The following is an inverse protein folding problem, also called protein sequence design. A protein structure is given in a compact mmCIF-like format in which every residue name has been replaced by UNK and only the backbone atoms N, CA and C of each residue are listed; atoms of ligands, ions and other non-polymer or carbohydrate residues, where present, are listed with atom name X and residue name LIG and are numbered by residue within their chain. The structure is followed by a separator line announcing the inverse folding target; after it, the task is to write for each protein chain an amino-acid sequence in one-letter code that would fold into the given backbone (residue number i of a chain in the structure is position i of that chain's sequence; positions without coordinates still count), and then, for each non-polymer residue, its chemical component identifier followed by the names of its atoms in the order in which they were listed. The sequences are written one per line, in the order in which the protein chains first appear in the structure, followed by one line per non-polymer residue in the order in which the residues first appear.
data_IF_739154783389
#
_entry.id   IF_739154783389
#
_cell.length_a   1.000
_cell.length_b   1.000
_cell.length_c   1.000
_cell.angle_alpha   90.00
_cell.angle_beta   90.00
_cell.angle_gamma   90.00
#
_symmetry.space_group_name_H-M   'P 1'
#
loop_
_entity.id
_entity.type
_entity.pdbx_description
1 polymer ?
#
# COMPACT_ATOMS: atom_id res chain seq x y z
N UNK A 1 27.94 -22.63 -26.82
CA UNK A 1 27.95 -23.64 -25.84
C UNK A 1 26.56 -22.97 -25.26
N UNK A 2 25.47 -23.16 -25.05
CA UNK A 2 24.20 -22.77 -24.50
C UNK A 2 24.27 -23.57 -23.02
N UNK A 3 24.80 -22.60 -22.15
CA UNK A 3 24.96 -23.22 -20.79
C UNK A 3 23.46 -23.90 -20.57
N UNK A 4 23.59 -25.47 -19.99
CA UNK A 4 22.25 -25.99 -19.52
C UNK A 4 21.88 -25.45 -18.20
N UNK A 5 20.38 -25.46 -18.83
CA UNK A 5 19.48 -24.72 -17.73
C UNK A 5 19.88 -25.96 -16.16
N UNK A 6 19.34 -24.97 -15.13
CA UNK A 6 19.15 -25.71 -13.70
C UNK A 6 18.61 -26.85 -13.13
N UNK A 7 17.53 -27.14 -14.46
CA UNK A 7 16.26 -28.36 -14.61
C UNK A 7 16.83 -29.28 -15.21
N UNK A 8 17.91 -29.35 -16.13
CA UNK A 8 18.16 -30.46 -16.33
C UNK A 8 19.28 -31.26 -15.56
N UNK A 9 19.67 -30.56 -14.26
CA UNK A 9 20.17 -31.39 -13.19
C UNK A 9 19.37 -32.12 -12.18
N UNK A 10 18.13 -31.41 -11.98
CA UNK A 10 17.05 -31.76 -11.08
C UNK A 10 16.34 -32.90 -11.32
N UNK A 11 16.10 -34.00 -10.13
CA UNK A 11 14.97 -34.87 -10.37
C UNK A 11 13.93 -33.97 -10.75
N UNK A 12 12.69 -35.12 -11.78
CA UNK A 12 11.45 -34.68 -12.25
C UNK A 12 11.04 -34.04 -11.25
N UNK A 13 10.79 -35.24 -9.74
CA UNK A 13 9.82 -34.59 -8.57
C UNK A 13 10.22 -33.48 -7.91
N UNK A 14 11.55 -33.35 -7.44
CA UNK A 14 11.80 -32.34 -7.25
C UNK A 14 11.14 -30.53 -8.31
N UNK A 15 11.92 -31.10 -9.54
CA UNK A 15 11.24 -29.63 -10.14
C UNK A 15 9.81 -30.09 -10.45
N UNK A 16 8.65 -30.88 -10.26
CA UNK A 16 7.60 -30.38 -10.28
C UNK A 16 7.18 -29.84 -9.04
N UNK A 17 7.84 -29.70 -7.42
CA UNK A 17 7.61 -29.15 -6.37
C UNK A 17 7.69 -27.36 -6.52
N UNK A 18 9.16 -27.26 -6.79
CA UNK A 18 9.50 -26.12 -7.38
C UNK A 18 8.40 -25.60 -8.27
N UNK A 19 8.65 -26.09 -9.06
CA UNK A 19 7.09 -25.63 -9.99
C UNK A 19 5.49 -25.12 -9.09
N UNK A 20 5.58 -26.18 -8.71
CA UNK A 20 4.00 -26.03 -7.59
C UNK A 20 4.28 -24.28 -7.06
N UNK A 21 5.58 -24.46 -6.08
CA UNK A 21 6.03 -23.34 -5.10
C UNK A 21 6.15 -22.37 -6.05
N UNK A 22 6.76 -21.98 -6.91
CA UNK A 22 6.61 -21.20 -8.15
C UNK A 22 5.23 -20.54 -8.51
N UNK A 23 4.02 -21.38 -8.65
CA UNK A 23 3.05 -20.43 -8.94
C UNK A 23 2.27 -19.67 -7.31
N UNK A 24 2.99 -20.06 -6.69
CA UNK A 24 2.19 -19.46 -5.24
C UNK A 24 3.01 -18.25 -4.48
N UNK A 25 4.24 -18.03 -5.17
CA UNK A 25 5.07 -17.16 -5.28
C UNK A 25 4.41 -15.44 -5.83
N UNK A 26 4.35 -14.70 -4.65
CA UNK A 26 3.61 -13.66 -5.14
C UNK A 26 4.21 -12.39 -6.06
N UNK A 27 3.53 -12.30 -7.46
CA UNK A 27 4.79 -11.02 -8.37
C UNK A 27 4.88 -9.87 -7.35
N UNK A 28 5.38 -8.87 -7.99
CA UNK A 28 5.93 -7.82 -7.12
C UNK A 28 4.98 -6.43 -6.58
N UNK A 29 4.16 -6.56 -7.90
CA UNK A 29 2.75 -5.99 -7.28
C UNK A 29 1.74 -6.64 -6.13
N UNK A 30 1.55 -7.85 -6.39
CA UNK A 30 0.86 -8.36 -5.38
C UNK A 30 1.78 -8.37 -4.01
N UNK A 31 3.19 -8.38 -4.06
CA UNK A 31 4.20 -8.48 -2.63
C UNK A 31 3.90 -6.67 -2.16
N UNK A 32 3.92 -5.90 -2.98
CA UNK A 32 4.09 -4.55 -2.65
C UNK A 32 2.68 -3.97 -1.98
N UNK A 33 1.66 -4.32 -2.79
CA UNK A 33 0.37 -3.73 -2.00
C UNK A 33 0.21 -5.29 -0.64
N UNK A 34 0.52 -6.45 -0.53
CA UNK A 34 0.14 -7.21 0.92
C UNK A 34 1.01 -6.21 1.71
N UNK A 35 2.29 -5.84 1.22
CA UNK A 35 2.94 -4.93 2.17
C UNK A 35 1.97 -3.81 2.36
N UNK A 36 1.65 -2.98 1.85
CA UNK A 36 0.43 -1.96 2.27
C UNK A 36 -0.92 -2.41 3.06
N UNK A 37 -1.07 -3.39 2.82
CA UNK A 37 -2.48 -4.02 3.59
C UNK A 37 -1.76 -4.27 5.08
N UNK A 38 -0.22 -5.17 4.79
CA UNK A 38 0.18 -4.98 6.54
C UNK A 38 0.53 -3.88 7.32
N UNK A 39 0.76 -2.96 6.41
CA UNK A 39 0.82 -1.58 7.16
C UNK A 39 -0.37 -0.78 7.70
N UNK A 40 -1.23 -0.92 7.17
CA UNK A 40 -2.56 -0.74 7.61
C UNK A 40 -3.50 -1.52 8.81
N UNK A 41 -2.50 -2.52 9.18
CA UNK A 41 -2.90 -3.38 10.18
C UNK A 41 -2.13 -2.37 11.81
N UNK A 42 -1.33 -1.35 11.44
CA UNK A 42 -0.97 -0.20 12.49
C UNK A 42 -1.77 0.99 12.32
N UNK A 43 -2.94 1.26 11.20
CA UNK A 43 -4.13 2.56 11.60
C UNK A 43 -4.18 2.62 12.71
N UNK A 44 -3.73 3.76 13.58
CA UNK A 44 -4.68 4.20 14.60
C UNK A 44 -5.83 4.90 14.61
N UNK A 45 -6.22 4.60 13.52
CA UNK A 45 -7.87 5.24 13.20
C UNK A 45 -9.40 4.07 13.63
N UNK A 46 -10.30 4.25 14.47
CA UNK A 46 -10.56 3.16 15.03
C UNK A 46 -12.22 2.98 14.14
N UNK A 47 -11.90 3.52 12.99
CA UNK A 47 -13.31 3.96 12.27
C UNK A 47 -12.71 3.11 10.40
N UNK A 48 -11.49 3.14 9.99
CA UNK A 48 -10.75 3.25 8.88
C UNK A 48 -9.02 2.82 8.69
N UNK A 49 -9.06 1.73 8.07
CA UNK A 49 -7.57 1.27 8.02
C UNK A 49 -7.77 1.66 6.49
N UNK A 50 -6.09 1.96 6.14
CA UNK A 50 -5.34 2.57 5.29
C UNK A 50 -3.61 2.03 5.49
N UNK A 51 -3.23 2.17 4.36
CA UNK A 51 -1.59 1.65 4.20
C UNK A 51 -1.48 2.26 2.61
N UNK A 52 -0.19 2.62 2.53
CA UNK A 52 0.71 2.80 1.41
C UNK A 52 2.17 2.56 1.55
N UNK A 53 2.50 2.04 0.70
CA UNK A 53 3.76 1.92 -0.19
C UNK A 53 4.48 2.33 -0.91
N UNK A 54 5.84 2.52 -1.07
CA UNK A 54 6.62 3.86 -2.25
C UNK A 54 7.31 2.65 -2.20
N UNK A 55 7.68 1.65 -3.67
CA UNK A 55 8.17 1.15 -4.29
C UNK A 55 9.31 1.87 -5.48
N UNK A 56 10.51 1.41 -5.47
CA UNK A 56 11.47 2.38 -6.24
C UNK A 56 12.17 0.53 -6.42
N UNK A 57 12.90 0.86 -8.33
CA UNK A 57 14.08 -0.17 -8.20
C UNK A 57 13.62 -1.16 -7.64
N UNK A 58 12.52 -2.21 -7.46
CA UNK A 58 11.96 -3.36 -7.20
C UNK A 58 12.22 -3.63 -5.55
N UNK A 59 12.25 -2.56 -4.92
CA UNK A 59 12.66 -2.48 -3.56
C UNK A 59 11.40 -1.36 -2.77
N UNK A 60 10.57 -1.91 -1.77
CA UNK A 60 10.17 -0.80 -0.84
C UNK A 60 11.21 0.37 -0.32
N UNK A 61 10.83 1.70 -0.53
CA UNK A 61 11.33 2.57 -0.15
C UNK A 61 11.09 3.05 0.88
N UNK A 62 9.63 3.35 1.24
CA UNK A 62 8.76 3.63 2.23
C UNK A 62 7.59 3.26 2.56
N UNK A 63 6.89 2.90 3.63
CA UNK A 63 5.84 3.02 3.83
C UNK A 63 4.88 3.47 4.98
N UNK A 64 3.64 3.39 4.60
CA UNK A 64 2.77 4.56 6.09
C UNK A 64 1.64 3.75 6.04
N UNK A 65 1.04 4.09 7.24
CA UNK A 65 -0.72 3.68 7.55
C UNK A 65 -1.41 5.16 7.62
N UNK A 66 -2.40 5.43 7.94
CA UNK A 66 -3.27 6.15 8.06
C UNK A 66 -3.12 6.61 10.27
N UNK A 67 -3.14 8.12 10.69
CA UNK A 67 -2.72 7.98 12.20
C UNK A 67 -2.72 8.87 11.76
N UNK A 68 -2.86 9.54 13.39
CA UNK A 68 -2.26 11.10 14.28
C UNK A 68 -0.66 11.37 14.26
N UNK A 69 -0.58 12.36 13.96
CA UNK A 69 1.05 12.55 14.13
C UNK A 69 1.66 12.61 15.47
N UNK A 70 2.91 12.28 16.00
CA UNK A 70 3.73 12.06 17.36
C UNK A 70 3.18 12.96 17.69
N UNK A 71 3.04 12.24 18.86
CA UNK A 71 2.71 13.24 20.49
C UNK A 71 1.38 13.82 20.33
N UNK A 72 0.20 13.54 19.08
CA UNK A 72 -1.42 13.74 19.17
C UNK A 72 -1.78 12.32 19.56
N UNK A 73 -2.27 12.25 20.41
CA UNK A 73 -3.15 11.41 21.00
C UNK A 73 -4.06 10.67 19.48
N UNK A 74 -4.05 9.65 19.41
CA UNK A 74 -5.04 8.98 18.27
C UNK A 74 -6.18 8.57 18.68
N UNK A 75 -7.16 8.14 17.57
CA UNK A 75 -9.03 7.78 18.13
C UNK A 75 -8.69 6.05 18.86
N UNK A 76 -7.34 5.57 18.35
CA UNK A 76 -7.70 4.83 19.42
C UNK A 76 -7.11 4.24 20.75
N UNK A 77 -6.14 5.10 21.12
CA UNK A 77 -5.73 5.90 22.03
C UNK A 77 -6.42 6.67 23.20
N UNK A 78 -7.54 7.20 22.15
CA UNK A 78 -8.61 8.02 23.30
C UNK A 78 -9.42 7.57 23.29
N UNK A 79 -10.32 5.95 22.51
CA UNK A 79 -11.33 5.24 22.66
C UNK A 79 -12.54 6.36 21.98
N UNK A 80 -12.08 7.02 21.02
CA UNK A 80 -13.49 7.71 20.10
C UNK A 80 -12.57 8.76 18.97
N UNK A 81 -13.84 8.92 17.91
CA UNK A 81 -13.33 9.21 16.34
C UNK A 81 -14.05 10.97 16.93
N UNK A 82 -13.01 11.83 17.01
CA UNK A 82 -13.16 12.76 16.89
C UNK A 82 -13.73 13.82 16.25
N UNK A 83 -14.21 13.47 14.65
CA UNK A 83 -15.54 13.95 14.24
C UNK A 83 -16.73 13.37 14.58
N UNK A 84 -16.56 12.02 14.95
CA UNK A 84 -18.49 11.31 15.54
C UNK A 84 -18.47 12.74 17.38
N UNK A 85 -17.15 12.96 17.49
CA UNK A 85 -17.61 13.31 19.13
C UNK A 85 -18.22 14.77 18.58
N UNK A 86 -17.40 15.17 17.20
CA UNK A 86 -18.18 16.71 16.99
C UNK A 86 -19.33 16.49 16.25
N UNK A 87 -20.02 15.23 15.98
CA UNK A 87 -21.63 15.54 15.68
C UNK A 87 -21.23 16.03 13.82
N UNK A 88 -19.93 15.27 13.47
CA UNK A 88 -19.63 15.72 11.69
C UNK A 88 -19.42 14.68 11.23
N UNK A 89 -20.46 14.70 9.71
CA UNK A 89 -20.52 13.28 9.21
C UNK A 89 -18.86 13.17 8.71
N UNK A 90 -19.24 11.57 8.82
CA UNK A 90 -17.46 11.02 8.37
C UNK A 90 -17.04 11.43 6.71
N UNK A 91 -18.16 11.74 5.96
CA UNK A 91 -17.92 12.10 4.73
C UNK A 91 -17.50 13.79 4.05
N UNK A 92 -17.94 14.40 5.60
CA UNK A 92 -17.24 15.91 5.22
C UNK A 92 -15.72 16.30 5.67
N UNK A 93 -15.41 16.10 4.57
CA UNK A 93 -13.57 16.82 4.34
C UNK A 93 -13.56 17.97 4.53
N UNK A 94 -12.53 18.50 5.00
CA UNK A 94 -11.95 19.16 5.48
C UNK A 94 -12.48 20.00 6.70
N UNK A 95 -13.41 19.54 7.12
CA UNK A 95 -14.15 19.78 8.52
C UNK A 95 -12.82 20.39 10.01
N UNK A 96 -11.99 19.82 9.85
CA UNK A 96 -10.46 19.94 10.94
C UNK A 96 -10.52 19.28 11.74
N UNK A 97 -11.82 18.26 11.84
CA UNK A 97 -11.95 17.42 13.41
C UNK A 97 -11.33 15.88 13.31
N UNK A 98 -10.95 15.53 11.62
CA UNK A 98 -10.15 14.31 11.54
C UNK A 98 -8.16 14.69 11.99
N UNK A 99 -7.50 14.35 13.47
CA UNK A 99 -6.37 14.80 12.99
C UNK A 99 -5.62 13.72 12.25
N UNK A 100 -5.79 12.90 12.14
CA UNK A 100 -5.06 11.87 11.29
C UNK A 100 -4.43 12.25 10.13
N UNK A 101 -3.17 12.31 9.99
CA UNK A 101 -2.68 12.08 7.97
C UNK A 101 -2.95 10.87 7.54
N UNK A 102 -3.32 10.87 6.19
CA UNK A 102 -3.40 9.91 5.20
C UNK A 102 -2.14 8.91 5.41
N UNK A 103 -2.24 7.85 5.03
CA UNK A 103 -1.19 6.84 4.51
C UNK A 103 -0.55 7.53 3.81
N UNK A 104 -0.61 7.64 2.43
CA UNK A 104 -0.18 7.92 1.49
C UNK A 104 0.58 9.42 1.97
N UNK A 105 0.10 10.24 2.47
CA UNK A 105 0.89 11.50 2.99
C UNK A 105 1.65 11.18 3.83
N UNK A 106 1.98 9.61 5.06
CA UNK A 106 2.85 9.65 6.22
C UNK A 106 4.12 8.64 4.98
N UNK A 107 3.60 8.07 4.27
CA UNK A 107 4.38 7.26 3.43
C UNK A 107 5.84 8.21 2.63
N UNK A 108 5.22 9.48 2.23
CA UNK A 108 5.99 10.67 1.58
C UNK A 108 6.62 10.96 2.26
N UNK A 109 5.82 11.93 3.63
CA UNK A 109 6.97 12.40 4.56
C UNK A 109 7.69 11.66 5.13
N UNK A 110 7.76 10.04 5.69
CA UNK A 110 8.45 9.53 6.34
C UNK A 110 9.60 8.71 5.23
N UNK A 111 9.90 9.29 4.56
CA UNK A 111 10.59 9.22 3.09
C UNK A 111 12.27 9.95 3.53
N UNK A 112 13.18 10.04 4.04
CA UNK A 112 13.46 11.43 4.97
C UNK A 112 14.88 11.68 3.94
N UNK A 113 15.34 10.13 2.93
CA UNK A 113 16.47 10.23 2.66
C UNK A 113 16.72 9.94 1.04
N UNK A 114 15.56 9.05 0.78
CA UNK A 114 15.67 8.91 -0.82
C UNK A 114 14.59 9.69 -1.48
N UNK A 115 15.63 10.05 -2.94
CA UNK A 115 14.65 10.39 -3.98
C UNK A 115 13.18 9.41 -4.68
N UNK A 116 12.22 9.87 -4.47
CA UNK A 116 11.18 9.75 -4.83
C UNK A 116 10.42 9.33 -5.92
N UNK A 117 11.49 10.30 -7.42
CA UNK A 117 11.39 10.56 -8.55
C UNK A 117 11.21 8.97 -9.43
N UNK A 118 10.03 9.01 -9.90
CA UNK A 118 9.97 7.47 -10.59
C UNK A 118 9.60 6.86 -9.77
N UNK A 119 9.07 7.01 -9.13
CA UNK A 119 8.40 5.67 -7.63
C UNK A 119 7.46 5.13 -8.24
N UNK A 120 6.97 4.06 -7.52
CA UNK A 120 5.45 4.08 -7.95
C UNK A 120 4.53 3.82 -6.37
N UNK A 121 3.56 4.13 -5.89
CA UNK A 121 2.83 4.05 -4.81
C UNK A 121 1.75 2.97 -5.00
N UNK A 122 1.80 2.02 -4.20
CA UNK A 122 0.77 1.09 -3.94
C UNK A 122 0.07 1.64 -2.49
N UNK A 123 -1.55 1.56 -2.24
CA UNK A 123 -2.71 1.91 -1.50
C UNK A 123 -3.37 1.35 -1.44
N UNK A 124 -4.25 1.25 -0.56
CA UNK A 124 -5.66 0.35 -0.59
C UNK A 124 -6.55 1.18 -1.23
N UNK A 125 -6.68 2.54 -1.21
CA UNK A 125 -7.66 2.95 -1.66
C UNK A 125 -6.71 4.32 -2.80
N UNK A 126 -7.78 5.07 -3.76
CA UNK A 126 -7.49 5.57 -4.57
C UNK A 126 -7.33 7.26 -3.90
N UNK A 127 -6.03 7.57 -4.16
CA UNK A 127 -5.65 8.87 -3.43
C UNK A 127 -7.03 10.02 -3.69
N UNK A 128 -6.90 10.49 -2.71
CA UNK A 128 -7.73 12.07 -2.30
C UNK A 128 -7.18 12.91 -3.01
N UNK A 129 -7.75 13.94 -2.98
CA UNK A 129 -7.28 14.97 -4.11
C UNK A 129 -5.90 15.61 -3.03
N UNK A 130 -5.61 15.78 -1.78
CA UNK A 130 -4.74 15.92 -1.26
C UNK A 130 -3.47 15.36 -1.47
N UNK A 131 -3.72 13.75 -1.25
CA UNK A 131 -3.03 13.18 -1.82
C UNK A 131 -1.89 12.99 -2.84
N UNK A 132 -3.02 13.13 -3.71
CA UNK A 132 -3.13 13.08 -5.14
C UNK A 132 -1.92 14.61 -5.30
N UNK A 133 -2.28 15.72 -4.61
CA UNK A 133 -1.32 17.16 -5.01
C UNK A 133 0.50 16.35 -4.30
N UNK A 134 0.49 15.96 -3.20
CA UNK A 134 1.49 15.32 -2.63
C UNK A 134 2.18 14.23 -3.39
N UNK A 135 1.55 13.42 -3.57
CA UNK A 135 2.32 12.34 -4.65
C UNK A 135 3.04 13.18 -6.07
N UNK A 136 2.06 14.54 -6.76
CA UNK A 136 2.27 14.86 -7.92
C UNK A 136 3.72 15.47 -6.99
N UNK A 137 3.80 16.07 -6.61
CA UNK A 137 5.14 17.53 -5.94
C UNK A 137 5.95 16.44 -5.77
N UNK A 138 6.04 15.02 -5.14
CA UNK A 138 6.77 14.30 -4.80
C UNK A 138 7.83 13.76 -6.03
N UNK A 139 7.43 13.42 -7.02
CA UNK A 139 7.84 12.86 -8.29
C UNK A 139 7.94 11.07 -8.74
N UNK A 140 6.61 10.60 -8.01
CA UNK A 140 6.02 9.16 -8.29
C UNK A 140 5.44 9.58 -9.32
N UNK A 141 5.59 8.84 -9.76
CA UNK A 141 5.47 8.11 -11.91
C UNK A 141 4.00 7.73 -11.84
N UNK A 142 3.63 6.32 -10.77
CA UNK A 142 2.51 5.39 -10.90
C UNK A 142 2.00 5.30 -9.56
N UNK A 143 0.47 5.44 -9.59
CA UNK A 143 -0.17 4.58 -8.48
C UNK A 143 -0.78 3.43 -8.64
N UNK A 144 -0.84 2.69 -7.96
CA UNK A 144 -1.55 1.40 -7.82
C UNK A 144 -2.26 1.33 -6.30
N UNK A 145 -3.70 0.68 -6.51
CA UNK A 145 -4.58 1.07 -6.01
C UNK A 145 -5.53 -0.52 -6.19
N UNK A 146 -6.33 -0.80 -4.83
CA UNK A 146 -7.38 -1.72 -4.74
C UNK A 146 -8.71 -1.40 -4.61
N UNK A 147 -8.88 -0.34 -4.39
CA UNK A 147 -10.63 0.26 -4.01
C UNK A 147 -10.50 1.53 -4.61
N UNK A 148 -11.17 2.25 -5.38
CA UNK A 148 -12.12 2.84 -5.90
C UNK A 148 -12.49 4.09 -4.72
N UNK A 149 -12.31 5.04 -4.42
CA UNK A 149 -12.49 5.77 -3.32
C UNK A 149 -14.36 6.83 -4.15
N UNK A 150 -15.23 6.39 -4.01
CA UNK A 150 -16.45 7.16 -4.46
C UNK A 150 -16.79 8.66 -4.65
N UNK A 151 -16.33 9.27 -4.04
CA UNK A 151 -16.80 11.07 -3.81
C UNK A 151 -15.56 11.91 -4.50
N UNK A 152 -14.09 11.42 -4.32
CA UNK A 152 -13.31 11.96 -4.88
C UNK A 152 -12.42 11.85 -6.20
N UNK A 153 -12.96 11.17 -6.91
CA UNK A 153 -12.29 10.66 -8.02
C UNK A 153 -12.05 11.86 -9.17
N UNK A 154 -13.01 12.70 -9.40
CA UNK A 154 -12.46 13.62 -10.68
C UNK A 154 -11.72 14.57 -10.57
N UNK A 155 -11.09 15.03 -9.25
CA UNK A 155 -10.14 16.36 -9.35
C UNK A 155 -8.79 15.33 -8.96
N UNK A 156 -8.62 13.87 -8.41
CA UNK A 156 -7.48 13.60 -8.34
C UNK A 156 -7.02 12.81 -9.68
N UNK A 157 -7.36 12.81 -10.27
CA UNK A 157 -7.31 11.83 -11.58
C UNK A 157 -7.17 13.01 -12.97
N UNK A 158 -7.79 14.43 -12.45
CA UNK A 158 -7.54 15.80 -13.04
C UNK A 158 -5.76 15.90 -13.03
N UNK A 159 -5.46 15.93 -11.34
CA UNK A 159 -4.28 16.18 -11.20
C UNK A 159 -3.32 15.15 -11.58
N UNK A 160 -3.53 13.74 -11.80
CA UNK A 160 -2.39 12.92 -12.27
C UNK A 160 -2.25 12.63 -13.43
N UNK A 161 -3.44 12.94 -14.15
CA UNK A 161 -3.16 13.07 -15.57
C UNK A 161 -2.26 14.27 -16.40
N UNK A 162 -2.64 15.88 -15.63
CA UNK A 162 -1.83 16.75 -15.98
C UNK A 162 -0.78 16.21 -15.55
N UNK A 163 0.02 15.87 -14.45
CA UNK A 163 1.41 15.11 -14.02
C UNK A 163 1.93 14.15 -14.76
N UNK A 164 1.13 13.71 -15.74
CA UNK A 164 1.60 12.83 -16.20
C UNK A 164 1.99 11.34 -15.61
N UNK A 165 1.00 10.82 -14.40
CA UNK A 165 1.14 10.19 -13.65
C UNK A 165 0.05 9.12 -13.77
N UNK A 166 0.58 7.71 -13.90
CA UNK A 166 0.36 6.62 -14.29
C UNK A 166 -1.05 5.68 -13.19
N UNK A 167 -2.07 5.75 -12.98
CA UNK A 167 -2.81 5.22 -12.06
C UNK A 167 -3.74 3.71 -12.58
N UNK A 168 -3.70 2.76 -12.19
CA UNK A 168 -4.03 1.71 -12.17
C UNK A 168 -4.67 0.99 -11.27
N UNK A 169 -6.24 0.12 -11.07
CA UNK A 169 -6.48 -0.67 -10.05
C UNK A 169 -5.87 -1.84 -10.69
N UNK A 170 -6.06 -2.77 -9.37
CA UNK A 170 -5.07 -3.85 -9.26
C UNK A 170 -6.48 -4.43 -8.47
N UNK A 171 -6.30 -5.97 -8.79
CA UNK A 171 -7.27 -6.88 -8.36
C UNK A 171 -6.04 -8.13 -7.43
N UNK A 172 -6.94 -8.52 -6.28
CA UNK A 172 -5.65 -9.00 -5.61
C UNK A 172 -6.67 -10.63 -4.90
N UNK A 173 -5.89 -11.80 -4.93
CA UNK A 173 -6.49 -12.97 -4.47
C UNK A 173 -5.93 -13.03 -3.21
N UNK A 174 -6.68 -12.64 -2.26
CA UNK A 174 -6.71 -12.49 -0.84
C UNK A 174 -6.14 -13.86 -0.29
N UNK A 175 -6.96 -14.88 -0.64
CA UNK A 175 -7.14 -16.62 -0.39
C UNK A 175 -5.76 -17.25 -0.75
N UNK A 176 -5.16 -16.68 -1.76
CA UNK A 176 -3.72 -17.15 -2.25
C UNK A 176 -2.74 -16.79 -1.27
N UNK A 177 -2.93 -15.45 -1.13
CA UNK A 177 -1.37 -14.51 -0.47
C UNK A 177 -1.80 -15.21 1.34
N UNK A 178 -3.13 -15.09 1.67
CA UNK A 178 -3.37 -15.75 3.18
C UNK A 178 -2.31 -17.45 3.39
N UNK A 179 -2.59 -18.12 2.44
CA UNK A 179 -2.21 -19.72 2.36
C UNK A 179 -0.21 -19.19 1.99
N UNK A 180 -0.12 -18.66 1.24
CA UNK A 180 1.56 -18.38 1.08
C UNK A 180 1.74 -17.42 2.64
N UNK A 181 1.56 -16.70 3.42
CA UNK A 181 1.83 -16.45 4.64
C UNK A 181 1.71 -17.60 5.44
N UNK A 182 0.32 -18.25 5.53
CA UNK A 182 0.31 -19.39 6.37
C UNK A 182 1.45 -20.34 6.45
N UNK A 183 1.67 -20.84 5.04
CA UNK A 183 3.40 -21.67 4.75
C UNK A 183 4.89 -20.94 5.06
N UNK A 184 4.57 -19.64 5.15
CA UNK A 184 6.40 -19.23 5.62
C UNK A 184 5.50 -19.18 6.82
N UNK A 185 4.54 -19.23 8.10
CA UNK A 185 4.73 -19.25 9.37
C UNK A 185 4.67 -20.92 9.66
N UNK A 186 4.23 -21.99 8.64
CA UNK A 186 4.84 -23.00 8.89
C UNK A 186 5.99 -22.99 9.19
N UNK A 187 7.09 -23.01 8.01
CA UNK A 187 8.19 -23.14 8.20
C UNK A 187 9.60 -22.35 8.62
N UNK A 188 8.63 -21.66 9.91
CA UNK A 188 9.65 -20.55 10.79
C UNK A 188 9.22 -21.43 11.95
N UNK A 189 8.39 -22.73 12.32
CA UNK A 189 8.46 -23.55 13.67
C UNK A 189 9.11 -24.42 13.61
N UNK A 190 10.21 -24.96 12.35
CA UNK A 190 10.84 -26.34 12.10
C UNK A 190 12.32 -25.83 12.38
#
# INVERSE_FOLDING_TARGET
MTLPEIKDFMPKDIAKDIIKEKQIRPDRDQYFMLSAVIAATRASCIKFNSGAVIAKNKRIIASGYNGNPPGVPSCHEQGFCNKDAAGVDRSSKGSGHCLATHAEANAIVQNHEQNLQGATMYCLHFPCNECAKLIASSGIKEVVYLKMYREQVPKAELIFNHAKIKFRQMEMHYDQMLKKIEQVMKSTKE
#
